data_IF_628061055925
#
_entry.id   IF_628061055925
#
_cell.length_a   1.000
_cell.length_b   1.000
_cell.length_c   1.000
_cell.angle_alpha   90.00
_cell.angle_beta   90.00
_cell.angle_gamma   90.00
#
_symmetry.space_group_name_H-M   'P 1'
#
loop_
_entity.id
_entity.type
_entity.pdbx_description
1 polymer ?
#
# COMPACT_ATOMS: atom_id res chain seq x y z
N UNK A 1 -2.98 -29.40 10.86
CA UNK A 1 -4.25 -30.02 9.98
C UNK A 1 -3.15 -29.57 8.92
N UNK A 2 -3.28 -31.44 8.45
CA UNK A 2 -2.26 -31.47 7.02
C UNK A 2 -2.72 -31.19 5.87
N UNK A 3 -2.01 -30.12 5.61
CA UNK A 3 -2.50 -29.72 3.63
C UNK A 3 -1.69 -30.69 2.88
N UNK A 4 -2.82 -32.02 2.87
CA UNK A 4 -2.03 -32.77 1.59
C UNK A 4 -2.46 -32.11 0.42
N UNK A 5 -1.16 -31.46 -0.31
CA UNK A 5 -1.11 -31.14 -1.70
C UNK A 5 -0.94 -32.51 -2.38
N UNK A 6 -1.39 -32.94 -3.42
CA UNK A 6 -1.75 -34.37 -4.35
C UNK A 6 -1.00 -33.86 -5.44
N UNK A 7 0.50 -34.48 -4.84
CA UNK A 7 1.14 -34.54 -6.42
C UNK A 7 0.75 -35.20 -7.24
N UNK A 8 0.68 -35.47 -8.75
CA UNK A 8 -0.13 -36.02 -9.58
C UNK A 8 1.66 -36.44 -10.53
N UNK A 9 1.53 -37.42 -11.22
CA UNK A 9 2.65 -38.00 -11.72
C UNK A 9 3.45 -37.39 -13.04
N UNK A 10 2.57 -35.83 -13.09
CA UNK A 10 3.33 -35.46 -14.15
C UNK A 10 3.92 -34.14 -13.07
N UNK A 11 4.16 -33.92 -11.93
CA UNK A 11 4.24 -33.22 -11.12
C UNK A 11 3.70 -31.70 -10.82
N UNK A 12 2.05 -32.38 -11.14
CA UNK A 12 1.62 -30.94 -10.97
C UNK A 12 0.59 -30.87 -9.63
N UNK A 13 0.49 -29.70 -9.15
CA UNK A 13 0.25 -29.64 -7.75
C UNK A 13 -1.24 -29.35 -7.74
N UNK A 14 -2.28 -30.57 -7.07
CA UNK A 14 -3.44 -30.24 -7.14
C UNK A 14 -4.04 -29.78 -6.10
N UNK A 15 -4.88 -28.39 -6.13
CA UNK A 15 -5.71 -27.90 -4.91
C UNK A 15 -7.19 -28.22 -4.58
N UNK A 16 -8.15 -28.97 -4.19
CA UNK A 16 -9.35 -28.40 -4.14
C UNK A 16 -9.76 -27.28 -4.29
N UNK A 17 -10.68 -26.82 -5.26
CA UNK A 17 -10.84 -25.55 -5.45
C UNK A 17 -11.57 -24.73 -4.11
N UNK A 18 -12.45 -25.16 -3.57
CA UNK A 18 -12.74 -25.03 -2.01
C UNK A 18 -11.67 -24.51 -1.56
N UNK A 19 -11.15 -25.40 -0.94
CA UNK A 19 -10.00 -25.24 0.05
C UNK A 19 -8.75 -23.47 -0.73
N UNK A 20 -8.38 -23.44 -1.97
CA UNK A 20 -8.06 -22.55 -2.68
C UNK A 20 -8.07 -21.79 -2.45
N UNK A 21 -9.98 -21.33 -2.79
CA UNK A 21 -10.76 -20.01 -3.06
C UNK A 21 -10.69 -19.54 -1.18
N UNK A 22 -10.82 -20.41 -0.40
CA UNK A 22 -11.30 -19.99 1.07
C UNK A 22 -9.54 -19.14 1.23
N UNK A 23 -8.64 -19.65 1.10
CA UNK A 23 -7.51 -19.64 1.47
C UNK A 23 -7.15 -17.84 0.44
N UNK A 24 -7.18 -18.02 -0.75
CA UNK A 24 -6.64 -17.00 -1.00
C UNK A 24 -7.83 -15.71 -1.02
N UNK A 25 -8.97 -15.80 -0.71
CA UNK A 25 -10.34 -14.79 0.02
C UNK A 25 -9.61 -14.35 1.13
N UNK A 26 -9.47 -15.08 2.08
CA UNK A 26 -8.97 -14.95 3.38
C UNK A 26 -8.01 -14.12 3.71
N UNK A 27 -7.14 -14.39 3.11
CA UNK A 27 -5.28 -13.99 2.99
C UNK A 27 -5.51 -12.27 1.90
N UNK A 28 -6.11 -12.26 0.56
CA UNK A 28 -6.70 -10.93 0.27
C UNK A 28 -7.25 -10.10 1.42
N UNK A 29 -8.23 -10.71 1.27
CA UNK A 29 -9.07 -9.71 2.71
C UNK A 29 -8.26 -9.54 3.76
N UNK A 30 -7.27 -10.17 4.58
CA UNK A 30 -6.65 -9.94 5.76
C UNK A 30 -6.17 -8.37 5.43
N UNK A 31 -5.42 -8.83 4.14
CA UNK A 31 -3.87 -8.00 3.37
C UNK A 31 -4.78 -6.29 3.24
N UNK A 32 -6.21 -6.84 2.79
CA UNK A 32 -6.84 -5.45 2.50
C UNK A 32 -7.31 -4.67 3.55
N UNK A 33 -7.59 -5.35 4.63
CA UNK A 33 -7.87 -4.72 6.13
C UNK A 33 -7.17 -4.21 6.84
N UNK A 34 -5.78 -4.73 6.77
CA UNK A 34 -4.96 -4.31 7.60
C UNK A 34 -4.06 -3.35 6.82
N UNK A 35 -2.89 -3.82 5.45
CA UNK A 35 -2.13 -2.44 5.04
C UNK A 35 -2.80 -2.27 3.39
N UNK A 36 -3.94 -1.71 3.51
CA UNK A 36 -4.48 -0.97 2.87
C UNK A 36 -5.52 -0.02 2.70
N UNK A 37 -6.60 -0.51 3.31
CA UNK A 37 -7.95 -0.02 3.60
C UNK A 37 -8.02 1.04 4.69
N UNK A 38 -7.59 0.51 5.96
CA UNK A 38 -7.56 0.79 6.92
C UNK A 38 -6.74 1.76 7.88
N UNK A 39 -6.66 2.93 8.50
CA UNK A 39 -5.94 3.62 8.87
C UNK A 39 -5.05 3.02 10.43
N UNK A 40 -4.34 3.56 10.47
CA UNK A 40 -3.34 2.82 12.16
C UNK A 40 -4.24 3.58 13.04
N UNK A 41 -3.89 3.35 14.31
CA UNK A 41 -4.76 4.21 15.34
C UNK A 41 -3.92 4.81 16.16
N UNK A 42 -2.38 4.58 15.82
CA UNK A 42 -1.41 5.71 16.47
C UNK A 42 -0.70 6.96 15.76
N UNK A 43 -1.96 6.63 14.19
CA UNK A 43 -1.04 8.25 13.39
C UNK A 43 -2.42 8.48 12.39
N UNK A 44 -3.37 7.72 12.50
CA UNK A 44 -4.19 8.04 12.09
C UNK A 44 -4.47 7.83 10.33
N UNK A 45 -2.99 7.14 9.83
CA UNK A 45 -2.67 7.48 8.46
C UNK A 45 -2.65 5.98 7.87
N UNK A 46 -3.07 5.80 6.78
CA UNK A 46 -3.26 4.42 5.56
C UNK A 46 -1.99 4.08 5.16
N UNK A 47 -1.38 3.20 4.77
CA UNK A 47 0.14 2.74 4.90
C UNK A 47 0.25 3.49 3.62
N UNK A 48 -0.17 4.19 2.05
CA UNK A 48 0.37 5.02 1.16
C UNK A 48 0.69 6.35 1.97
N UNK A 49 -0.41 6.86 2.40
CA UNK A 49 0.31 7.99 3.10
C UNK A 49 1.09 8.16 3.97
N UNK A 50 1.29 7.43 5.12
CA UNK A 50 2.16 7.11 6.16
C UNK A 50 3.54 6.83 5.25
N UNK A 51 3.81 6.23 4.04
CA UNK A 51 4.98 6.17 2.80
C UNK A 51 5.10 7.49 1.89
N UNK A 52 4.71 7.94 1.76
CA UNK A 52 4.70 9.54 1.21
C UNK A 52 4.92 11.03 2.14
N UNK A 53 4.65 10.40 3.22
CA UNK A 53 5.00 11.77 4.38
C UNK A 53 6.59 11.66 4.66
N UNK A 54 6.61 9.65 4.95
CA UNK A 54 8.61 9.42 5.37
C UNK A 54 9.28 9.49 4.08
N UNK A 55 9.09 9.53 3.09
CA UNK A 55 9.50 9.67 1.83
C UNK A 55 9.91 11.50 1.41
N UNK A 56 8.67 12.06 1.93
CA UNK A 56 9.36 13.58 1.67
C UNK A 56 10.51 13.86 3.02
N UNK A 57 10.41 13.20 4.48
CA UNK A 57 10.96 13.19 5.07
C UNK A 57 12.47 12.83 4.85
N UNK A 58 12.73 11.64 4.21
CA UNK A 58 14.01 11.42 3.95
C UNK A 58 14.71 12.14 2.36
N UNK A 59 13.64 12.66 1.83
CA UNK A 59 14.14 13.98 0.79
C UNK A 59 14.64 15.30 1.07
N UNK A 60 14.26 15.88 2.57
CA UNK A 60 14.64 16.95 3.13
C UNK A 60 13.43 18.21 2.74
N UNK A 61 11.86 17.19 2.04
CA UNK A 61 11.27 18.57 2.18
C UNK A 61 10.49 18.81 3.21
N UNK A 62 10.86 19.56 4.15
CA UNK A 62 10.34 20.33 5.40
C UNK A 62 9.51 21.69 4.67
N UNK A 63 8.91 22.19 5.60
CA UNK A 63 8.23 23.61 5.37
C UNK A 63 8.89 24.42 4.66
N UNK A 64 9.91 24.25 5.17
CA UNK A 64 11.22 25.33 4.72
C UNK A 64 11.77 25.33 3.13
N UNK A 65 11.51 24.21 3.32
CA UNK A 65 12.59 23.62 1.55
C UNK A 65 12.04 23.98 0.21
N UNK A 66 12.60 24.70 -0.34
CA UNK A 66 11.97 24.66 -1.98
C UNK A 66 11.50 23.96 -2.72
N UNK A 67 9.63 23.80 -2.96
CA UNK A 67 9.03 22.86 -3.89
C UNK A 67 9.81 21.89 -5.04
N UNK A 68 9.47 20.73 -5.11
CA UNK A 68 10.22 19.71 -5.79
C UNK A 68 9.02 19.29 -6.54
N UNK A 69 9.33 19.06 -7.53
CA UNK A 69 8.22 18.14 -8.53
C UNK A 69 7.38 17.38 -8.07
N UNK A 70 6.63 16.90 -7.95
CA UNK A 70 5.75 15.84 -7.52
C UNK A 70 5.88 14.27 -7.59
N UNK A 71 6.23 14.48 -9.52
CA UNK A 71 6.81 13.27 -9.75
C UNK A 71 8.43 12.99 -9.28
N UNK A 72 9.00 13.38 -8.65
CA UNK A 72 10.03 12.88 -7.91
C UNK A 72 9.61 12.59 -6.78
N UNK A 73 9.11 13.05 -5.98
CA UNK A 73 8.43 12.82 -4.51
C UNK A 73 7.69 11.20 -4.78
N UNK A 74 7.16 10.98 -6.11
CA UNK A 74 6.42 9.93 -6.39
C UNK A 74 7.17 8.76 -6.80
N UNK A 75 7.95 8.89 -7.83
CA UNK A 75 8.64 8.12 -7.72
C UNK A 75 10.07 7.42 -6.65
N UNK A 76 10.32 8.11 -5.55
CA UNK A 76 11.07 7.58 -4.67
C UNK A 76 10.09 6.83 -3.48
N UNK A 77 8.73 7.44 -3.45
CA UNK A 77 7.76 6.33 -3.19
C UNK A 77 7.56 5.23 -3.56
N UNK A 78 7.59 5.18 -5.19
CA UNK A 78 7.08 3.57 -5.48
C UNK A 78 8.53 2.90 -5.56
N UNK A 79 9.75 3.73 -5.47
CA UNK A 79 11.29 2.76 -5.66
C UNK A 79 11.16 2.28 -4.33
N UNK A 80 11.18 2.49 -3.47
CA UNK A 80 11.37 2.54 -2.22
C UNK A 80 10.64 1.51 -1.54
N UNK A 81 9.48 1.97 -1.10
CA UNK A 81 8.08 2.17 0.14
C UNK A 81 7.16 1.65 -0.80
N UNK A 82 6.22 1.62 -2.26
CA UNK A 82 4.97 1.23 -2.20
C UNK A 82 5.23 1.01 -3.75
N UNK A 83 5.26 -0.81 -3.50
CA UNK A 83 5.13 -1.79 -5.12
C UNK A 83 3.80 -1.39 -5.76
N UNK A 84 3.21 -0.64 -6.07
CA UNK A 84 2.02 -0.25 -6.52
C UNK A 84 1.90 0.97 -7.86
N UNK A 85 0.88 0.89 -8.28
CA UNK A 85 0.81 1.95 -9.55
C UNK A 85 1.00 3.61 -8.89
N UNK A 86 1.38 4.11 -9.47
CA UNK A 86 2.14 5.35 -9.43
C UNK A 86 0.28 6.37 -9.33
N UNK A 87 -0.46 6.10 -9.47
CA UNK A 87 -1.86 6.92 -9.94
C UNK A 87 -1.78 7.14 -8.12
N UNK A 88 -2.38 5.80 -7.95
CA UNK A 88 -3.05 6.04 -6.69
C UNK A 88 -1.99 6.77 -5.37
N UNK A 89 -0.43 6.66 -5.45
CA UNK A 89 0.36 7.41 -4.70
C UNK A 89 0.44 9.16 -5.53
N UNK A 90 -0.09 8.97 -6.57
CA UNK A 90 0.01 10.54 -6.86
C UNK A 90 -1.62 11.21 -6.40
N UNK A 91 -2.71 10.09 -6.00
CA UNK A 91 -4.07 10.91 -5.94
C UNK A 91 -3.76 10.90 -4.42
N UNK A 92 -3.29 9.87 -3.68
CA UNK A 92 -3.31 10.31 -2.12
C UNK A 92 -2.42 11.52 -2.10
N UNK A 93 -1.70 11.98 -2.30
CA UNK A 93 -0.39 12.77 -2.34
C UNK A 93 -1.27 14.49 -2.57
N UNK A 94 -2.25 14.07 -3.55
CA UNK A 94 -3.20 15.58 -3.76
C UNK A 94 -4.32 15.45 -3.14
N UNK A 95 -4.97 14.45 -2.58
CA UNK A 95 -6.26 14.51 -1.51
C UNK A 95 -5.42 15.22 -0.55
N UNK A 96 -4.37 14.82 0.00
CA UNK A 96 -3.80 15.38 1.48
C UNK A 96 -3.36 16.90 1.85
N UNK A 97 -2.76 17.52 0.55
CA UNK A 97 -2.85 18.57 -0.18
C UNK A 97 -4.47 19.66 -0.05
N UNK A 98 -5.45 19.14 -0.56
CA UNK A 98 -6.71 19.79 -0.59
C UNK A 98 -7.17 20.50 0.23
N UNK A 99 -7.40 21.43 0.80
CA UNK A 99 -7.97 21.65 1.80
C UNK A 99 -9.56 22.22 2.27
N UNK A 100 -10.62 21.54 0.99
CA UNK A 100 -11.66 21.06 1.20
C UNK A 100 -11.84 19.29 1.15
N UNK A 101 -10.43 18.72 1.45
CA UNK A 101 -10.41 17.14 1.53
C UNK A 101 -10.19 17.20 2.79
N UNK A 102 -8.53 17.42 3.17
CA UNK A 102 -8.48 17.43 4.93
C UNK A 102 -8.67 18.81 5.29
N UNK A 103 -9.03 18.51 6.97
CA UNK A 103 -9.32 19.69 7.92
C UNK A 103 -8.21 20.46 8.15
N UNK A 104 -7.10 19.61 7.78
CA UNK A 104 -5.82 20.50 8.43
C UNK A 104 -4.84 19.31 7.32
N UNK A 105 -4.60 19.70 6.30
CA UNK A 105 -3.68 19.74 5.06
C UNK A 105 -2.42 19.26 5.31
N UNK A 106 -1.33 18.18 5.09
CA UNK A 106 -0.50 17.96 5.65
C UNK A 106 0.73 18.43 4.83
#
# INVERSE_FOLDING_TARGET
MTELALFTADASERLPLKIFTEKAYLDYSMYVILDRALPHIGDGLKPVQRRIVYAMSELGLSAAAKHKKSARTVGDVLGKYHPHGDSACYEAMVLMAQPFSYRYPL
#
